data_IF_026513106520
#
_entry.id   IF_026513106520
#
_cell.length_a   1.000
_cell.length_b   1.000
_cell.length_c   1.000
_cell.angle_alpha   90.00
_cell.angle_beta   90.00
_cell.angle_gamma   90.00
#
_symmetry.space_group_name_H-M   'P 1'
#
loop_
_entity.id
_entity.type
_entity.pdbx_description
1 polymer ?
#
# COMPACT_ATOMS: atom_id res chain seq x y z
N UNK A 1 4.10 18.74 -28.55
CA UNK A 1 3.38 18.73 -27.26
C UNK A 1 5.01 17.72 -26.88
N UNK A 2 6.30 17.41 -26.67
CA UNK A 2 7.53 16.31 -26.48
C UNK A 2 6.65 15.40 -25.30
N UNK A 3 6.05 13.90 -25.22
CA UNK A 3 6.30 13.15 -24.33
C UNK A 3 7.48 13.05 -23.96
N UNK A 4 7.74 13.30 -22.88
CA UNK A 4 8.57 13.37 -21.56
C UNK A 4 9.41 12.14 -21.58
N UNK A 5 9.63 10.87 -22.20
CA UNK A 5 10.73 9.59 -22.32
C UNK A 5 11.44 9.30 -21.37
N UNK A 6 11.18 8.56 -20.17
CA UNK A 6 12.16 9.02 -19.14
C UNK A 6 12.97 7.98 -19.37
N UNK A 7 14.48 8.16 -19.36
CA UNK A 7 15.53 7.25 -19.94
C UNK A 7 15.83 5.95 -19.27
N UNK A 8 16.19 4.94 -20.18
CA UNK A 8 15.95 3.20 -20.02
C UNK A 8 17.59 3.06 -18.77
N UNK A 9 18.07 4.49 -18.20
CA UNK A 9 19.14 4.03 -17.29
C UNK A 9 18.47 4.59 -15.89
N UNK A 10 17.34 4.69 -15.49
CA UNK A 10 16.91 4.75 -14.55
C UNK A 10 15.60 3.99 -14.36
N UNK A 11 15.82 2.84 -15.19
CA UNK A 11 15.39 1.78 -14.11
C UNK A 11 15.62 0.79 -12.78
N UNK A 12 16.84 0.84 -12.81
CA UNK A 12 17.79 0.08 -12.05
C UNK A 12 18.08 1.03 -10.32
N UNK A 13 17.06 2.18 -10.18
CA UNK A 13 17.88 2.51 -8.62
C UNK A 13 17.01 1.51 -7.73
N UNK A 14 17.54 1.17 -6.94
CA UNK A 14 17.04 -0.20 -5.76
C UNK A 14 17.13 -1.48 -6.31
N UNK A 15 17.80 -2.36 -5.30
CA UNK A 15 17.08 -3.75 -5.76
C UNK A 15 15.70 -3.66 -4.80
N UNK A 16 14.50 -3.52 -5.76
CA UNK A 16 13.30 -3.55 -5.54
C UNK A 16 13.29 -5.37 -4.82
N UNK A 17 13.42 -6.27 -3.68
CA UNK A 17 12.29 -6.85 -3.50
C UNK A 17 11.50 -7.68 -4.49
N UNK A 18 11.85 -8.46 -5.73
CA UNK A 18 10.83 -8.72 -7.10
C UNK A 18 9.84 -9.40 -6.65
N UNK A 19 8.69 -8.56 -6.67
CA UNK A 19 7.95 -8.66 -6.59
C UNK A 19 6.50 -8.00 -7.63
N UNK A 20 6.65 -8.16 -8.36
CA UNK A 20 5.95 -7.04 -9.87
C UNK A 20 5.78 -5.81 -9.07
N UNK A 21 5.90 -4.68 -9.46
CA UNK A 21 5.63 -3.50 -9.73
C UNK A 21 4.01 -3.07 -9.28
N UNK A 22 3.36 -4.01 -9.92
CA UNK A 22 1.62 -3.65 -9.91
C UNK A 22 0.67 -5.20 -8.72
N UNK A 23 1.77 -6.12 -8.45
CA UNK A 23 0.83 -6.69 -7.15
C UNK A 23 1.84 -6.39 -5.99
N UNK A 24 3.05 -5.42 -5.64
CA UNK A 24 3.78 -5.05 -4.38
C UNK A 24 3.31 -3.56 -4.36
N UNK A 25 4.24 -2.85 -5.01
CA UNK A 25 4.61 -1.49 -5.01
C UNK A 25 2.92 -1.01 -4.42
N UNK A 26 1.94 -1.09 -5.28
CA UNK A 26 0.95 -0.53 -5.51
C UNK A 26 -0.20 -0.69 -4.09
N UNK A 27 -0.10 -1.57 -3.95
CA UNK A 27 -0.74 -1.79 -2.58
C UNK A 27 0.18 -1.31 -1.32
N UNK A 28 1.42 -1.64 -1.17
CA UNK A 28 2.53 -0.79 0.01
C UNK A 28 2.18 0.70 -0.11
N UNK A 29 2.29 1.54 -1.53
CA UNK A 29 1.72 2.48 -1.32
C UNK A 29 0.66 3.02 -0.63
N UNK A 30 -0.33 2.37 -0.70
CA UNK A 30 -1.69 2.91 -0.16
C UNK A 30 -1.51 2.64 1.38
N UNK A 31 -1.24 1.54 1.41
CA UNK A 31 -0.72 1.28 3.06
C UNK A 31 -0.14 2.19 3.67
N UNK A 32 1.31 2.82 3.06
CA UNK A 32 2.01 3.89 3.41
C UNK A 32 1.33 5.64 3.83
N UNK A 33 0.34 5.36 2.44
CA UNK A 33 -0.73 6.39 2.89
C UNK A 33 -1.83 6.47 3.93
N UNK A 34 -2.30 5.03 4.26
CA UNK A 34 -3.28 4.71 5.21
C UNK A 34 -2.24 5.27 6.94
N UNK A 35 -1.00 4.84 6.63
CA UNK A 35 0.05 4.79 7.73
C UNK A 35 -0.13 6.22 8.27
N UNK A 36 0.29 7.52 7.21
CA UNK A 36 0.55 8.79 7.69
C UNK A 36 -0.63 9.04 8.74
N UNK A 37 -2.32 8.82 7.67
CA UNK A 37 -3.52 9.41 7.65
C UNK A 37 -4.03 8.85 9.32
N UNK A 38 -3.88 7.72 9.52
CA UNK A 38 -4.14 6.87 10.77
C UNK A 38 -3.59 7.87 12.41
N UNK A 39 -3.91 7.69 13.33
CA UNK A 39 -3.49 8.03 14.84
C UNK A 39 -4.17 7.10 15.80
N UNK A 40 -3.17 6.77 17.14
CA UNK A 40 -2.77 5.87 18.04
C UNK A 40 -3.08 4.58 17.93
N UNK A 41 -3.08 3.96 18.61
CA UNK A 41 -3.12 2.46 18.46
C UNK A 41 -3.48 1.33 17.54
N UNK A 42 -2.88 1.05 16.51
CA UNK A 42 -3.96 0.24 15.43
C UNK A 42 -4.77 -1.28 16.17
N UNK A 43 -5.50 -1.45 15.60
CA UNK A 43 -6.88 -2.85 16.57
C UNK A 43 -7.05 -3.75 14.84
N UNK A 44 -6.71 -3.04 13.82
CA UNK A 44 -7.49 -4.30 12.97
C UNK A 44 -6.97 -3.40 11.27
N UNK A 45 -6.54 -4.56 10.89
CA UNK A 45 -6.34 -4.25 9.40
C UNK A 45 -7.25 -5.04 8.41
N UNK A 46 -7.74 -4.10 7.36
CA UNK A 46 -8.56 -4.91 6.14
C UNK A 46 -7.80 -4.53 4.96
N UNK A 47 -8.03 -5.68 4.42
CA UNK A 47 -6.76 -5.50 3.24
C UNK A 47 -7.77 -6.37 2.15
N UNK A 48 -8.27 -5.34 1.24
CA UNK A 48 -9.41 -5.71 0.15
C UNK A 48 -8.61 -6.07 -1.09
N UNK A 49 -8.28 -7.45 -1.71
CA UNK A 49 -7.32 -7.13 -2.68
C UNK A 49 -8.43 -8.18 -4.16
N UNK A 50 -8.10 -7.34 -5.35
CA UNK A 50 -8.66 -7.99 -6.61
C UNK A 50 -8.23 -9.47 -6.68
N UNK A 51 -8.81 -10.52 -7.52
CA UNK A 51 -8.92 -11.69 -7.68
C UNK A 51 -7.55 -12.12 -8.27
N UNK A 52 -6.88 -11.30 -8.94
CA UNK A 52 -5.47 -10.95 -9.40
C UNK A 52 -4.49 -10.72 -8.09
N UNK A 53 -4.26 -9.84 -7.25
CA UNK A 53 -4.22 -9.26 -6.30
C UNK A 53 -3.97 -10.51 -5.12
N UNK A 54 -5.49 -11.06 -4.43
CA UNK A 54 -5.15 -11.98 -3.81
C UNK A 54 -4.63 -13.61 -3.95
N UNK A 55 -4.34 -13.68 -5.47
CA UNK A 55 -3.77 -14.81 -6.09
C UNK A 55 -2.02 -14.68 -5.36
N UNK A 56 -1.56 -13.47 -5.22
CA UNK A 56 -0.29 -13.29 -4.98
C UNK A 56 -0.36 -13.05 -3.44
N UNK A 57 -1.20 -12.85 -2.66
CA UNK A 57 -1.31 -12.53 -1.53
C UNK A 57 0.49 -13.08 -0.43
N UNK A 58 0.77 -13.82 -0.85
CA UNK A 58 2.00 -14.46 -0.40
C UNK A 58 3.25 -13.11 -0.29
N UNK A 59 3.08 -12.38 -1.45
CA UNK A 59 3.90 -11.71 -2.00
C UNK A 59 3.68 -10.24 -1.17
N UNK A 60 2.75 -9.95 -1.34
CA UNK A 60 1.92 -8.42 -1.18
C UNK A 60 1.22 -8.18 0.41
N UNK A 61 0.89 -9.30 1.10
CA UNK A 61 0.92 -8.87 2.50
C UNK A 61 2.09 -8.53 3.07
N UNK A 62 2.87 -9.22 3.10
CA UNK A 62 3.43 -8.60 4.17
C UNK A 62 4.46 -7.20 4.17
N UNK A 63 4.27 -6.83 2.60
CA UNK A 63 4.70 -5.29 2.63
C UNK A 63 3.73 -4.35 2.34
N UNK A 64 2.29 -5.01 2.78
CA UNK A 64 0.79 -4.51 3.26
C UNK A 64 1.20 -3.87 4.60
N UNK A 65 1.22 -5.08 5.26
CA UNK A 65 1.43 -5.34 6.51
C UNK A 65 2.30 -4.35 6.97
N UNK A 66 3.81 -4.11 7.15
CA UNK A 66 5.17 -3.16 7.01
C UNK A 66 4.79 -2.10 6.78
N UNK A 67 4.20 -1.72 5.47
CA UNK A 67 3.88 -0.39 5.08
C UNK A 67 2.80 0.33 6.20
N UNK A 68 1.91 -0.87 6.19
CA UNK A 68 0.38 -0.19 7.18
C UNK A 68 0.63 -0.16 8.45
N UNK A 69 1.81 -0.60 9.67
CA UNK A 69 2.47 -0.82 10.94
C UNK A 69 3.38 0.34 10.72
N UNK A 70 3.76 0.04 9.45
CA UNK A 70 5.71 1.21 10.53
C UNK A 70 5.91 2.19 9.33
N UNK A 71 4.60 2.33 8.53
CA UNK A 71 5.18 3.40 7.05
C UNK A 71 6.35 3.45 6.35
N UNK A 72 6.52 1.67 6.21
CA UNK A 72 7.87 1.28 5.18
C UNK A 72 7.03 1.21 3.64
N UNK A 73 8.48 1.30 3.06
CA UNK A 73 9.08 1.35 1.82
C UNK A 73 9.45 -0.49 1.19
N UNK A 74 9.07 -0.29 0.02
CA UNK A 74 9.16 -1.67 -0.41
C UNK A 74 10.47 -2.22 -0.81
N UNK A 75 11.31 -1.39 -0.17
CA UNK A 75 13.21 -1.73 -0.28
C UNK A 75 13.70 -1.84 1.12
N UNK A 76 12.29 -2.37 1.84
CA UNK A 76 13.29 -2.22 3.34
C UNK A 76 12.66 -4.22 3.35
N UNK A 77 13.78 -4.80 3.05
CA UNK A 77 14.26 -6.38 2.93
C UNK A 77 14.05 -6.89 4.47
N UNK A 78 14.47 -6.35 5.40
CA UNK A 78 14.99 -6.86 6.58
C UNK A 78 13.39 -6.94 7.54
N UNK A 79 12.53 -5.93 7.11
CA UNK A 79 11.17 -5.70 7.88
C UNK A 79 10.23 -6.78 7.01
N UNK A 80 10.40 -6.58 5.34
CA UNK A 80 9.73 -7.57 4.59
C UNK A 80 9.53 -9.02 5.32
N UNK A 81 10.78 -9.79 5.77
CA UNK A 81 11.24 -10.94 5.92
C UNK A 81 10.96 -11.26 7.24
N UNK A 82 10.87 -9.83 8.52
CA UNK A 82 10.30 -10.02 9.73
C UNK A 82 9.03 -10.13 10.32
N UNK A 83 8.07 -9.18 9.40
CA UNK A 83 7.29 -8.69 10.05
C UNK A 83 5.72 -9.37 10.48
N UNK A 84 5.78 -10.70 10.29
CA UNK A 84 4.97 -11.88 11.14
C UNK A 84 5.89 -12.37 12.25
N UNK A 85 6.70 -11.97 12.21
CA UNK A 85 7.64 -12.34 13.75
C UNK A 85 7.44 -11.38 14.79
N UNK A 86 6.87 -10.02 14.51
CA UNK A 86 7.00 -8.99 15.21
C UNK A 86 5.89 -8.79 16.16
N UNK A 87 5.91 -8.47 17.45
CA UNK A 87 4.54 -8.80 18.42
C UNK A 87 3.78 -7.86 18.60
N UNK A 88 3.92 -7.01 17.55
CA UNK A 88 2.95 -6.02 17.73
C UNK A 88 1.64 -6.54 16.29
N UNK A 89 2.07 -7.17 15.11
CA UNK A 89 1.53 -8.36 14.37
C UNK A 89 -0.10 -9.06 15.89
N UNK A 90 0.74 -9.77 16.18
CA UNK A 90 -0.18 -10.50 17.23
C UNK A 90 -1.10 -9.90 17.90
N UNK A 91 -1.36 -8.77 17.82
CA UNK A 91 -2.24 -7.73 18.57
C UNK A 91 -3.08 -7.21 17.53
N UNK A 92 -2.97 -7.33 16.45
CA UNK A 92 -3.87 -6.54 15.23
C UNK A 92 -4.90 -7.58 14.60
N UNK A 93 -6.15 -7.50 14.50
CA UNK A 93 -7.10 -8.45 13.55
C UNK A 93 -7.27 -8.18 12.01
N UNK A 94 -6.38 -8.95 11.79
CA UNK A 94 -5.58 -8.93 10.01
C UNK A 94 -6.60 -9.81 9.35
N UNK A 95 -7.17 -9.00 8.74
CA UNK A 95 -8.03 -10.21 7.48
C UNK A 95 -7.71 -9.60 5.99
N UNK A 96 -7.45 -10.34 5.29
CA UNK A 96 -7.49 -10.66 3.48
C UNK A 96 -8.34 -10.73 3.33
N UNK A 97 -9.29 -10.03 2.49
CA UNK A 97 -10.62 -10.64 1.57
C UNK A 97 -10.26 -10.61 0.04
N UNK A 98 -10.36 -11.30 -0.94
CA UNK A 98 -10.89 -11.63 -1.70
C UNK A 98 -12.14 -10.40 -2.74
N UNK A 99 -11.90 -9.64 -3.40
CA UNK A 99 -13.20 -8.43 -4.12
C UNK A 99 -12.81 -9.32 -5.51
N UNK A 100 -14.24 -9.43 -5.96
CA UNK A 100 -14.29 -9.76 -7.31
C UNK A 100 -14.99 -8.35 -8.62
N UNK A 101 -14.46 -7.55 -7.77
CA UNK A 101 -14.54 -6.22 -8.61
C UNK A 101 -12.77 -6.25 -9.46
N UNK A 102 -12.75 -5.75 -10.46
CA UNK A 102 -11.70 -5.61 -11.64
C UNK A 102 -10.84 -4.26 -10.69
N UNK A 103 -9.76 -4.20 -10.61
CA UNK A 103 -8.77 -3.31 -10.97
C UNK A 103 -8.62 -2.78 -8.95
N UNK A 104 -9.77 -2.71 -8.37
CA UNK A 104 -10.28 -2.40 -6.87
C UNK A 104 -9.05 -3.09 -5.90
N UNK A 105 -8.28 -2.19 -5.13
CA UNK A 105 -7.62 -2.06 -3.71
C UNK A 105 -8.10 -1.66 -2.84
N UNK A 106 -8.07 -2.01 -1.78
CA UNK A 106 -8.76 -1.02 -0.47
C UNK A 106 -7.96 -1.64 0.43
N UNK A 107 -7.58 -0.58 0.95
CA UNK A 107 -6.83 -0.89 2.80
C UNK A 107 -7.49 0.08 3.72
N UNK A 108 -8.01 -0.62 4.99
CA UNK A 108 -8.65 0.05 5.93
C UNK A 108 -7.89 -0.25 7.37
N UNK A 109 -7.15 0.60 8.04
CA UNK A 109 -7.11 0.41 9.37
C UNK A 109 -7.47 1.00 10.22
N UNK A 110 -8.37 0.48 11.10
CA UNK A 110 -8.92 0.73 12.48
C UNK A 110 -7.91 0.97 14.26
N UNK A 111 -8.11 2.03 14.18
CA UNK A 111 -7.06 2.74 15.57
C UNK A 111 -7.89 2.97 16.34
N UNK A 112 -6.85 3.11 17.46
CA UNK A 112 -8.02 4.38 18.62
C UNK A 112 -8.41 5.44 18.88
N UNK A 113 -7.62 6.36 18.01
CA UNK A 113 -8.19 7.73 17.94
C UNK A 113 -8.19 7.84 16.72
N UNK A 114 -7.54 8.20 15.56
CA UNK A 114 -8.18 8.26 13.74
C UNK A 114 -7.89 7.39 13.35
N UNK A 115 -8.77 6.08 12.60
CA UNK A 115 -8.84 5.33 11.67
C UNK A 115 -8.52 6.13 10.02
N UNK A 116 -8.55 4.91 9.11
CA UNK A 116 -7.79 5.71 7.48
C UNK A 116 -8.09 4.81 6.71
N UNK A 117 -8.59 4.80 5.54
CA UNK A 117 -9.04 4.16 4.39
C UNK A 117 -8.69 4.65 3.17
N UNK A 118 -7.88 3.68 2.29
CA UNK A 118 -7.60 4.22 0.83
C UNK A 118 -8.09 2.64 0.26
N UNK A 119 -9.24 3.59 -1.11
CA UNK A 119 -9.93 3.12 -1.71
C UNK A 119 -8.95 3.10 -3.35
N UNK A 120 -8.26 2.35 -4.04
CA UNK A 120 -7.81 3.22 -4.84
C UNK A 120 -7.70 1.70 -6.22
N UNK A 121 -7.85 2.36 -7.28
CA UNK A 121 -7.70 1.51 -8.21
C UNK A 121 -5.57 1.30 -9.46
N UNK A 122 -5.28 0.10 -9.27
CA UNK A 122 -3.96 -0.64 -9.39
C UNK A 122 -3.47 -0.31 -10.52
N UNK A 123 -2.11 0.58 -10.97
CA UNK A 123 -1.84 1.44 -12.49
C UNK A 123 -0.77 0.76 -12.94
N UNK A 124 -0.18 -0.21 -12.13
CA UNK A 124 1.25 -0.42 -12.04
C UNK A 124 2.43 0.20 -11.89
N UNK A 125 3.10 -0.15 -11.46
CA UNK A 125 4.71 0.72 -11.39
C UNK A 125 4.57 1.14 -10.23
N UNK A 126 4.00 0.85 -9.25
CA UNK A 126 3.76 1.58 -7.77
C UNK A 126 2.53 2.64 -8.03
N UNK A 127 2.20 3.08 -8.87
CA UNK A 127 1.11 3.86 -8.89
C UNK A 127 0.11 3.85 -8.99
N UNK A 128 -1.09 4.76 -8.02
CA UNK A 128 -2.27 4.32 -7.44
C UNK A 128 -3.16 5.22 -8.38
N UNK A 129 -4.44 4.86 -8.15
CA UNK A 129 -5.56 5.63 -8.80
C UNK A 129 -6.87 5.66 -7.65
N UNK A 130 -6.74 6.62 -6.65
CA UNK A 130 -7.49 6.76 -5.85
C UNK A 130 -8.75 7.40 -6.17
N UNK A 131 -9.57 6.46 -5.43
CA UNK A 131 -11.13 6.70 -5.97
C UNK A 131 -11.57 7.43 -4.53
N UNK A 132 -11.41 6.91 -3.60
CA UNK A 132 -11.94 7.11 -2.19
C UNK A 132 -11.04 7.05 -1.05
N UNK A 133 -11.53 7.91 -0.12
CA UNK A 133 -10.33 7.98 1.11
C UNK A 133 -10.89 8.34 2.64
N UNK A 134 -10.23 7.51 3.54
CA UNK A 134 -10.79 8.01 4.67
C UNK A 134 -9.72 8.81 5.51
N UNK A 135 -9.43 9.92 6.01
CA UNK A 135 -10.56 11.06 6.17
C UNK A 135 -11.83 11.77 5.06
N UNK A 136 -10.88 11.85 4.10
CA UNK A 136 -10.96 12.62 3.10
C UNK A 136 -9.77 12.04 1.42
N UNK A 137 -10.24 12.22 0.50
CA UNK A 137 -9.75 11.85 -0.81
C UNK A 137 -8.44 12.75 -1.13
N UNK A 138 -8.49 14.31 -0.87
CA UNK A 138 -7.79 15.65 -0.28
C UNK A 138 -6.63 14.95 0.23
N UNK A 139 -6.96 15.13 1.37
CA UNK A 139 -5.72 14.46 2.42
C UNK A 139 -4.78 13.45 1.58
N UNK A 140 -5.36 12.00 1.21
CA UNK A 140 -5.05 11.36 1.12
C UNK A 140 -4.22 11.54 -0.08
N UNK A 141 -4.05 12.42 -1.51
CA UNK A 141 -3.53 13.11 -2.18
C UNK A 141 -2.27 14.00 -1.65
N UNK A 142 -2.40 14.86 -0.41
CA UNK A 142 -1.25 15.61 0.16
C UNK A 142 -0.25 14.57 0.34
N UNK A 143 -1.16 13.44 1.04
CA UNK A 143 0.20 12.63 1.60
C UNK A 143 1.32 11.87 0.32
N UNK A 144 0.02 11.38 0.08
CA UNK A 144 0.51 10.78 -1.57
C UNK A 144 1.81 11.31 -2.07
N UNK A 145 1.45 13.21 -2.11
CA UNK A 145 2.55 13.62 -2.53
C UNK A 145 3.20 14.35 -1.85
N UNK A 146 3.50 14.41 -0.31
CA UNK A 146 4.39 13.86 0.58
C UNK A 146 5.57 12.95 0.50
N UNK A 147 5.21 12.02 -0.08
CA UNK A 147 5.12 10.20 0.47
C UNK A 147 6.43 9.91 -1.29
N UNK A 148 5.93 11.12 -2.17
CA UNK A 148 6.51 10.91 -3.35
C UNK A 148 6.07 9.63 -4.51
N UNK A 149 4.49 9.50 -3.52
CA UNK A 149 3.58 8.56 -4.52
C UNK A 149 3.04 9.40 -5.75
N UNK A 150 3.81 8.73 -6.52
CA UNK A 150 2.68 9.06 -8.25
C UNK A 150 1.23 8.57 -8.24
N UNK A 151 0.16 9.60 -8.44
CA UNK A 151 -1.44 9.17 -8.24
C UNK A 151 -1.37 9.76 -9.37
N UNK A 152 -2.16 8.57 -9.80
CA UNK A 152 -3.00 8.92 -11.71
C UNK A 152 -4.37 9.35 -11.96
N UNK A 153 -5.16 9.55 -12.72
CA UNK A 153 -6.27 9.42 -12.86
C UNK A 153 -6.90 7.65 -13.00
#
# INVERSE_FOLDING_TARGET
MAVSVRPLTQVFDNVVIGGSSIAVGSPTNMARICHELVAGEIKKIEIDLTIDLFSRRAINVPAILMAAIYGAKTDDAELYNKVFDLPEIRKIDIRVNKVDVPEIQRIRIQATEKSAMIDARNRGGGRVAIVDALPSKQQALNVAKILGIEVVD
#
